data_IF_791789710445
#
_entry.id   IF_791789710445
#
_cell.length_a   1.000
_cell.length_b   1.000
_cell.length_c   1.000
_cell.angle_alpha   90.00
_cell.angle_beta   90.00
_cell.angle_gamma   90.00
#
_symmetry.space_group_name_H-M   'P 1'
#
loop_
_entity.id
_entity.type
_entity.pdbx_description
1 polymer ?
#
# COMPACT_ATOMS: atom_id res chain seq x y z
N UNK A 1 -24.53 -39.22 -40.43
CA UNK A 1 -24.50 -39.03 -38.65
C UNK A 1 -23.00 -38.62 -38.44
N UNK A 2 -23.78 -37.13 -38.10
CA UNK A 2 -22.36 -36.15 -38.32
C UNK A 2 -22.08 -36.03 -36.26
N UNK A 3 -20.85 -36.10 -35.71
CA UNK A 3 -21.43 -35.56 -34.56
C UNK A 3 -20.19 -34.54 -34.39
N UNK A 4 -20.88 -33.11 -33.76
CA UNK A 4 -20.54 -32.27 -33.69
C UNK A 4 -19.64 -31.61 -32.59
N UNK A 5 -18.14 -31.57 -32.40
CA UNK A 5 -17.16 -31.46 -31.82
C UNK A 5 -17.10 -29.99 -30.83
N UNK A 6 -17.96 -29.83 -29.87
CA UNK A 6 -17.83 -28.55 -29.10
C UNK A 6 -16.41 -28.33 -28.49
N UNK A 7 -15.93 -26.97 -29.32
CA UNK A 7 -15.29 -26.38 -29.38
C UNK A 7 -15.35 -25.27 -28.18
N UNK A 8 -14.23 -25.89 -26.79
CA UNK A 8 -14.40 -24.51 -25.70
C UNK A 8 -13.76 -23.97 -25.69
N UNK A 9 -14.23 -22.52 -25.79
CA UNK A 9 -12.95 -20.93 -25.96
C UNK A 9 -11.98 -20.83 -24.92
N UNK A 10 -11.21 -20.92 -25.63
CA UNK A 10 -9.84 -20.82 -25.12
C UNK A 10 -9.57 -19.67 -24.09
N UNK A 11 -9.12 -20.01 -22.90
CA UNK A 11 -8.61 -18.97 -21.97
C UNK A 11 -7.45 -18.19 -22.36
N UNK A 12 -7.90 -16.90 -22.73
CA UNK A 12 -6.74 -15.78 -23.30
C UNK A 12 -5.69 -15.61 -22.30
N UNK A 13 -4.69 -16.06 -22.89
CA UNK A 13 -3.55 -16.11 -22.31
C UNK A 13 -3.09 -14.57 -21.85
N UNK A 14 -3.27 -13.43 -20.85
CA UNK A 14 -3.23 -12.51 -20.44
C UNK A 14 -1.39 -12.52 -19.87
N UNK A 15 -0.92 -12.25 -21.16
CA UNK A 15 0.72 -12.24 -20.96
C UNK A 15 0.64 -11.16 -19.81
N UNK A 16 1.88 -10.84 -18.71
CA UNK A 16 1.64 -9.95 -17.43
C UNK A 16 2.05 -8.56 -18.05
N UNK A 17 1.13 -7.87 -17.72
CA UNK A 17 1.45 -6.06 -18.14
C UNK A 17 2.51 -5.71 -17.30
N UNK A 18 3.44 -5.02 -18.26
CA UNK A 18 4.64 -4.50 -17.48
C UNK A 18 5.00 -3.86 -16.58
N UNK A 19 5.69 -3.76 -15.52
CA UNK A 19 4.89 -3.26 -14.23
C UNK A 19 5.56 -1.36 -14.46
N UNK A 20 3.92 -0.96 -14.54
CA UNK A 20 4.19 0.31 -15.16
C UNK A 20 4.62 0.79 -13.13
N UNK A 21 5.51 2.33 -14.16
CA UNK A 21 6.16 2.86 -13.19
C UNK A 21 5.86 3.60 -11.91
N UNK A 22 4.71 4.21 -11.97
CA UNK A 22 3.99 4.88 -11.29
C UNK A 22 3.82 4.40 -10.01
N UNK A 23 3.33 3.33 -9.63
CA UNK A 23 2.92 2.78 -8.28
C UNK A 23 1.17 2.74 -8.48
N UNK A 24 0.25 2.13 -7.58
CA UNK A 24 -1.08 2.36 -7.47
C UNK A 24 -1.90 3.33 -6.74
N UNK A 25 -2.92 3.82 -7.28
CA UNK A 25 -3.50 4.76 -6.98
C UNK A 25 -4.77 3.93 -6.44
N UNK A 26 -5.63 4.44 -5.08
CA UNK A 26 -6.75 4.32 -5.06
C UNK A 26 -7.34 5.45 -5.08
N UNK A 27 -8.56 6.66 -6.18
CA UNK A 27 -9.26 7.33 -5.94
C UNK A 27 -10.51 7.23 -5.46
N UNK A 28 -10.64 7.59 -4.50
CA UNK A 28 -12.34 7.41 -3.92
C UNK A 28 -13.36 9.10 -4.17
N UNK A 29 -14.04 9.04 -4.14
CA UNK A 29 -14.99 10.25 -4.63
C UNK A 29 -16.37 9.59 -5.23
N UNK A 30 -17.53 10.35 -4.76
CA UNK A 30 -19.00 10.04 -5.02
C UNK A 30 -19.36 10.44 -6.87
N UNK A 31 -18.52 11.56 -7.41
CA UNK A 31 -18.39 12.07 -9.11
C UNK A 31 -17.83 10.78 -9.91
N UNK A 32 -18.05 10.18 -10.27
CA UNK A 32 -18.20 9.10 -10.97
C UNK A 32 -17.43 9.78 -12.54
N UNK A 33 -17.77 11.39 -13.38
CA UNK A 33 -17.17 11.37 -14.13
C UNK A 33 -15.80 12.41 -13.81
N UNK A 34 -15.81 12.85 -12.76
CA UNK A 34 -14.27 12.84 -11.89
C UNK A 34 -12.77 11.54 -11.60
N UNK A 35 -13.90 10.24 -11.43
CA UNK A 35 -12.82 9.55 -11.27
C UNK A 35 -12.53 9.01 -12.42
N UNK A 36 -13.55 8.76 -13.85
CA UNK A 36 -12.73 8.47 -14.81
C UNK A 36 -12.41 9.55 -15.49
N UNK A 37 -12.00 10.98 -15.21
CA UNK A 37 -11.18 12.13 -16.26
C UNK A 37 -10.20 11.59 -14.74
N UNK A 38 -10.03 11.59 -13.81
CA UNK A 38 -8.89 11.41 -13.16
C UNK A 38 -7.57 9.92 -13.32
N UNK A 39 -8.79 9.23 -13.31
CA UNK A 39 -8.22 7.62 -14.05
C UNK A 39 -7.20 7.60 -15.02
N UNK A 40 -8.27 8.38 -16.22
CA UNK A 40 -6.99 8.01 -17.36
C UNK A 40 -6.32 8.96 -17.02
N UNK A 41 -6.34 10.16 -16.73
CA UNK A 41 -4.63 11.10 -17.08
C UNK A 41 -3.90 10.60 -15.95
N UNK A 42 -3.93 9.69 -14.73
CA UNK A 42 -3.02 8.93 -14.01
C UNK A 42 -2.02 7.74 -14.46
N UNK A 43 -3.30 7.26 -15.43
CA UNK A 43 -2.59 5.89 -16.02
C UNK A 43 -2.12 6.63 -17.39
N UNK A 44 -1.96 7.61 -17.94
CA UNK A 44 -0.69 8.27 -18.69
C UNK A 44 0.34 8.58 -18.25
N UNK A 45 0.03 8.96 -17.05
CA UNK A 45 1.17 8.89 -16.23
C UNK A 45 2.31 8.10 -15.69
N UNK A 46 2.16 6.35 -16.08
CA UNK A 46 2.27 5.56 -16.00
C UNK A 46 1.89 5.59 -14.25
N UNK A 47 0.52 5.25 -13.73
CA UNK A 47 0.03 5.13 -12.67
C UNK A 47 -0.68 4.01 -12.48
N UNK A 48 -1.26 2.46 -12.12
CA UNK A 48 -2.09 1.70 -11.99
C UNK A 48 -3.01 2.63 -11.13
N UNK A 49 -4.38 2.78 -11.78
CA UNK A 49 -5.80 3.36 -11.20
C UNK A 49 -7.00 2.27 -10.40
N UNK A 50 -7.24 2.41 -9.17
CA UNK A 50 -8.58 2.01 -9.15
C UNK A 50 -9.08 3.08 -8.63
N UNK A 51 -10.34 2.51 -8.52
CA UNK A 51 -11.83 3.99 -8.08
C UNK A 51 -12.85 2.82 -7.20
N UNK A 52 -13.31 3.97 -6.41
CA UNK A 52 -14.36 3.52 -5.67
C UNK A 52 -14.95 5.04 -5.63
N UNK A 53 -16.24 4.57 -5.81
CA UNK A 53 -17.82 5.53 -5.67
C UNK A 53 -18.05 5.65 -4.40
N UNK A 54 -17.30 4.94 -3.09
CA UNK A 54 -18.03 4.77 -1.59
C UNK A 54 -17.24 4.53 -1.10
N UNK A 55 -17.27 4.85 0.40
CA UNK A 55 -16.49 4.17 1.48
C UNK A 55 -16.63 2.83 1.48
N UNK A 56 -18.02 2.04 1.02
CA UNK A 56 -17.52 0.76 1.29
C UNK A 56 -16.61 0.25 0.18
N UNK A 57 -17.25 0.38 -0.91
CA UNK A 57 -16.28 0.18 -1.78
C UNK A 57 -14.61 0.58 -1.94
N UNK A 58 -14.42 1.39 -1.27
CA UNK A 58 -12.84 1.96 -1.13
C UNK A 58 -12.15 1.23 -0.19
N UNK A 59 -12.81 0.42 0.62
CA UNK A 59 -12.18 -0.97 2.31
C UNK A 59 -12.33 -1.57 1.32
N UNK A 60 -13.45 -2.01 0.68
CA UNK A 60 -13.34 -3.70 -0.46
C UNK A 60 -11.79 -3.77 -1.24
N UNK A 61 -11.96 -2.64 -1.98
CA UNK A 61 -10.41 -2.45 -2.69
C UNK A 61 -9.22 -2.42 -1.76
N UNK A 62 -8.97 -2.06 -0.56
CA UNK A 62 -7.93 -1.77 0.22
C UNK A 62 -8.04 -3.15 0.83
N UNK A 63 -9.11 -4.02 0.53
CA UNK A 63 -8.65 -5.42 1.53
C UNK A 63 -8.13 -6.12 -0.22
N UNK A 64 -8.81 -5.97 -1.31
CA UNK A 64 -8.02 -6.95 -2.03
C UNK A 64 -6.87 -6.35 -2.48
N UNK A 65 -6.49 -5.25 -2.56
CA UNK A 65 -5.12 -5.10 -3.52
C UNK A 65 -4.57 -3.62 -3.03
N UNK A 66 -4.05 -3.47 -2.00
CA UNK A 66 -3.40 -2.47 -1.03
C UNK A 66 -3.04 -1.05 -2.27
N UNK A 67 -3.45 -0.10 -2.42
CA UNK A 67 -3.28 0.48 -2.98
C UNK A 67 -2.08 1.22 -2.17
N UNK A 68 -1.01 2.05 -3.19
CA UNK A 68 0.44 2.68 -2.19
C UNK A 68 -0.15 4.56 -1.95
N UNK A 69 -1.04 4.73 -2.52
CA UNK A 69 -1.85 6.42 -2.06
C UNK A 69 -3.06 5.74 -2.35
N UNK A 70 -4.09 6.55 -1.36
CA UNK A 70 -5.60 6.57 -1.34
C UNK A 70 -5.66 8.51 -1.90
N UNK A 71 -6.30 9.08 -2.75
CA UNK A 71 -6.82 10.12 -2.73
C UNK A 71 -8.23 10.15 -2.61
N UNK A 72 -8.48 10.90 -1.59
CA UNK A 72 -10.26 10.90 -0.80
C UNK A 72 -10.86 11.66 -1.16
N UNK A 73 -11.95 12.11 -1.48
CA UNK A 73 -13.17 13.10 -1.70
C UNK A 73 -13.57 13.08 0.17
N UNK A 74 -13.47 14.02 0.73
CA UNK A 74 -14.48 13.68 2.22
C UNK A 74 -15.71 14.19 2.06
N UNK A 75 -16.32 14.74 0.95
CA UNK A 75 -17.68 15.54 1.11
C UNK A 75 -18.21 14.03 0.10
N UNK A 76 -18.55 12.96 1.09
CA UNK A 76 -19.54 11.53 -0.09
C UNK A 76 -20.72 11.38 0.59
N UNK A 77 -21.44 11.01 -0.09
CA UNK A 77 -22.71 10.80 0.57
C UNK A 77 -22.79 9.32 1.85
N UNK A 78 -23.42 9.17 2.46
CA UNK A 78 -23.30 7.92 3.36
C UNK A 78 -22.52 7.66 4.60
N UNK A 79 -20.89 7.11 3.75
CA UNK A 79 -20.05 6.86 5.08
C UNK A 79 -19.02 8.46 4.95
N UNK A 80 -18.98 9.13 5.74
CA UNK A 80 -18.28 10.11 5.53
C UNK A 80 -16.47 9.86 5.67
N UNK A 81 -16.07 11.31 4.66
CA UNK A 81 -14.65 10.53 4.32
C UNK A 81 -13.77 10.24 5.22
N UNK A 82 -13.74 11.19 6.53
CA UNK A 82 -13.08 11.69 7.91
C UNK A 82 -13.36 9.50 8.32
N UNK A 83 -14.61 9.33 8.16
CA UNK A 83 -14.68 8.17 9.07
C UNK A 83 -13.62 6.62 7.94
N UNK A 84 -13.72 6.86 6.83
CA UNK A 84 -12.93 6.25 5.77
C UNK A 84 -11.31 6.33 6.08
N UNK A 85 -11.19 7.86 5.96
CA UNK A 85 -9.01 8.19 6.34
C UNK A 85 -9.20 7.52 7.76
N UNK A 86 -10.06 8.30 8.68
CA UNK A 86 -9.18 7.14 10.18
C UNK A 86 -9.29 5.84 10.07
N UNK A 87 -10.45 4.91 9.31
CA UNK A 87 -10.35 3.42 9.40
C UNK A 87 -9.06 2.95 8.42
N UNK A 88 -8.93 4.02 7.30
CA UNK A 88 -7.59 3.49 6.43
C UNK A 88 -6.17 3.47 7.18
N UNK A 89 -5.95 4.70 8.11
CA UNK A 89 -4.88 5.01 9.48
C UNK A 89 -4.76 3.70 10.11
N UNK A 90 -6.16 3.59 10.72
CA UNK A 90 -6.13 2.25 11.55
C UNK A 90 -5.41 1.32 11.22
N UNK A 91 -5.99 0.91 10.01
CA UNK A 91 -5.39 -0.54 9.96
C UNK A 91 -4.22 -0.56 8.44
N UNK A 92 -3.53 0.50 8.01
CA UNK A 92 -2.83 0.44 7.38
C UNK A 92 -2.46 2.00 7.32
N UNK A 93 -0.92 2.14 7.45
CA UNK A 93 -0.47 3.68 7.21
C UNK A 93 -0.53 3.85 5.60
N UNK A 94 -1.49 3.79 5.24
CA UNK A 94 -1.22 4.20 3.41
C UNK A 94 -1.71 5.68 3.94
N UNK A 95 -0.62 6.70 2.62
CA UNK A 95 -0.36 7.91 2.59
C UNK A 95 -1.84 8.36 1.72
N UNK A 96 -2.52 9.08 2.50
CA UNK A 96 -3.75 9.84 1.92
C UNK A 96 -3.69 11.14 1.38
N UNK A 97 -3.93 11.69 0.50
CA UNK A 97 -4.05 13.03 -0.40
C UNK A 97 -5.40 13.55 0.12
N UNK A 98 -6.34 14.50 0.30
CA UNK A 98 -7.73 14.77 0.52
C UNK A 98 -8.18 15.76 -0.23
N UNK A 99 -9.06 15.49 -0.77
CA UNK A 99 -10.13 16.23 -1.56
C UNK A 99 -10.72 16.90 -0.90
N UNK A 100 -10.61 18.40 -1.12
CA UNK A 100 -12.26 18.90 -0.41
C UNK A 100 -12.49 19.76 -0.81
N UNK A 101 -13.91 20.54 -1.09
CA UNK A 101 -14.38 21.59 -1.43
C UNK A 101 -14.29 22.79 -0.01
N UNK A 102 -13.46 24.07 -0.44
CA UNK A 102 -13.50 24.80 0.59
C UNK A 102 -15.00 25.06 1.29
N UNK A 103 -15.36 25.26 2.40
CA UNK A 103 -15.93 26.25 2.95
C UNK A 103 -15.56 26.14 4.18
N UNK A 104 -14.96 25.25 5.22
CA UNK A 104 -14.93 25.90 6.67
C UNK A 104 -13.40 25.40 7.12
N UNK A 105 -12.44 26.15 7.33
CA UNK A 105 -11.18 25.87 7.65
C UNK A 105 -11.01 25.39 8.59
N UNK A 106 -11.63 26.01 9.83
CA UNK A 106 -11.01 25.49 10.98
C UNK A 106 -11.45 24.25 11.80
N UNK A 107 -12.47 23.47 11.33
CA UNK A 107 -13.08 22.18 11.39
C UNK A 107 -12.12 21.29 10.96
N UNK A 108 -11.82 21.19 9.27
CA UNK A 108 -11.45 20.54 8.93
C UNK A 108 -10.06 20.46 8.57
N UNK A 109 -9.03 21.92 9.45
CA UNK A 109 -7.70 21.80 9.47
C UNK A 109 -7.05 20.84 10.29
N UNK A 110 -7.67 20.61 11.72
CA UNK A 110 -7.88 19.13 12.61
C UNK A 110 -7.93 18.11 12.07
N UNK A 111 -8.79 17.49 11.30
CA UNK A 111 -8.90 16.51 10.65
C UNK A 111 -7.50 16.24 9.21
N UNK A 112 -7.50 16.79 8.77
CA UNK A 112 -6.67 16.59 7.76
C UNK A 112 -5.46 16.87 8.04
N UNK A 113 -4.87 17.87 9.26
CA UNK A 113 -3.49 16.86 10.25
C UNK A 113 -3.61 15.81 10.95
N UNK A 114 -5.03 14.93 11.51
CA UNK A 114 -4.91 13.95 11.89
C UNK A 114 -4.78 12.74 11.04
N UNK A 115 -5.22 12.91 9.85
CA UNK A 115 -4.87 11.43 8.91
C UNK A 115 -4.46 11.87 7.44
N UNK A 116 -4.37 13.23 7.16
CA UNK A 116 -3.67 13.63 5.77
C UNK A 116 -2.35 13.62 5.93
N UNK A 117 -1.49 13.01 4.65
CA UNK A 117 -0.38 13.36 4.59
C UNK A 117 0.12 14.62 3.61
N UNK A 118 -1.25 15.21 2.94
CA UNK A 118 -1.52 16.13 1.87
C UNK A 118 -3.26 16.36 1.64
N UNK A 119 -3.03 18.14 1.18
CA UNK A 119 -4.60 18.21 0.75
C UNK A 119 -4.33 19.41 -0.62
N UNK A 120 -5.88 19.16 -1.06
CA UNK A 120 -5.83 19.70 -2.22
C UNK A 120 -7.65 20.42 -2.21
N UNK A 121 -7.92 21.95 -2.45
CA UNK A 121 -8.96 22.34 -2.58
C UNK A 121 -9.65 22.74 -3.82
N UNK A 122 -11.15 21.79 -4.06
CA UNK A 122 -11.44 22.28 -5.64
C UNK A 122 -11.96 23.22 -5.58
N UNK A 123 -12.07 23.85 -7.08
CA UNK A 123 -11.59 23.55 -7.83
C UNK A 123 -9.95 23.52 -7.93
N UNK A 124 -9.11 22.31 -8.28
CA UNK A 124 -7.79 22.41 -8.75
C UNK A 124 -7.39 21.68 -9.83
N UNK A 125 -6.00 21.95 -10.25
CA UNK A 125 -5.32 21.77 -11.79
C UNK A 125 -4.82 20.38 -11.67
N UNK A 126 -4.83 19.08 -12.65
CA UNK A 126 -4.54 18.22 -12.39
C UNK A 126 -2.99 18.20 -12.41
N UNK A 127 -1.96 19.33 -12.81
CA UNK A 127 -0.73 19.21 -12.74
C UNK A 127 -0.03 19.19 -11.24
N UNK A 128 -0.79 20.05 -10.71
CA UNK A 128 -0.93 20.38 -9.12
C UNK A 128 -1.26 18.68 -8.23
N UNK A 129 -2.21 18.35 -8.72
CA UNK A 129 -2.80 17.46 -8.19
C UNK A 129 -1.37 15.70 -8.05
N UNK A 130 -0.97 15.97 -10.09
CA UNK A 130 0.37 15.32 -9.72
C UNK A 130 1.74 15.54 -8.77
N UNK A 131 1.93 16.77 -8.86
CA UNK A 131 3.05 17.22 -7.90
C UNK A 131 2.97 16.83 -6.58
N UNK A 132 1.78 16.88 -5.88
CA UNK A 132 1.69 16.46 -4.34
C UNK A 132 1.48 14.65 -4.65
N UNK A 133 0.98 14.20 -5.61
CA UNK A 133 0.83 12.55 -5.22
C UNK A 133 2.85 12.53 -5.53
N UNK A 134 3.66 12.98 -6.48
CA UNK A 134 5.07 12.86 -6.34
C UNK A 134 5.70 13.03 -5.08
N UNK A 135 5.54 14.55 -4.55
CA UNK A 135 5.72 14.72 -3.08
C UNK A 135 5.52 13.86 -2.05
N UNK A 136 4.27 13.45 -2.17
CA UNK A 136 3.97 12.33 -1.01
C UNK A 136 4.53 11.08 -1.22
N UNK A 137 4.80 10.88 -2.21
CA UNK A 137 5.66 9.38 -2.39
C UNK A 137 6.79 9.27 -2.17
N UNK A 138 7.79 10.36 -2.84
CA UNK A 138 9.19 11.07 -2.81
C UNK A 138 9.16 11.05 -0.77
N UNK A 139 8.41 11.55 -0.48
CA UNK A 139 8.10 11.74 1.29
C UNK A 139 8.61 10.08 2.04
N UNK A 140 7.57 9.32 1.32
CA UNK A 140 7.61 7.61 1.68
C UNK A 140 9.16 6.89 1.30
N UNK A 141 9.00 7.22 0.08
CA UNK A 141 10.10 6.32 -0.89
C UNK A 141 11.67 7.13 -0.53
N UNK A 142 11.78 8.22 -0.26
CA UNK A 142 13.36 8.88 0.08
C UNK A 142 13.99 8.79 1.54
N UNK A 143 13.21 7.91 2.08
CA UNK A 143 13.51 7.30 3.83
C UNK A 143 14.65 6.25 3.76
N UNK A 144 14.07 5.60 2.00
CA UNK A 144 15.07 4.45 2.17
C UNK A 144 15.81 4.23 1.00
N UNK A 145 17.10 4.19 1.12
CA UNK A 145 18.51 4.19 0.35
C UNK A 145 17.82 2.96 -0.87
N UNK A 146 18.15 2.99 -1.73
CA UNK A 146 17.85 2.16 -3.16
C UNK A 146 18.74 1.04 -2.47
N UNK A 147 18.43 0.22 -2.55
CA UNK A 147 18.83 -1.31 -1.82
C UNK A 147 18.58 -2.55 -2.29
N UNK A 148 18.54 -2.88 -2.99
CA UNK A 148 18.51 -4.75 -3.83
C UNK A 148 18.96 -4.84 -2.32
N UNK A 149 17.88 -5.73 -1.59
CA UNK A 149 18.67 -6.79 -0.43
C UNK A 149 18.01 -8.19 -0.96
N UNK A 150 19.77 -8.99 -1.50
CA UNK A 150 19.26 -10.78 -1.74
C UNK A 150 19.42 -10.97 -0.32
N UNK A 151 18.46 -11.63 0.35
CA UNK A 151 18.45 -13.02 1.91
C UNK A 151 18.22 -14.13 0.82
N UNK A 152 18.27 -14.69 0.03
CA UNK A 152 18.67 -15.98 -0.47
C UNK A 152 18.54 -15.89 -1.95
N UNK A 153 18.71 -17.35 -2.52
CA UNK A 153 18.46 -17.73 -4.03
C UNK A 153 17.12 -17.65 -4.47
N UNK A 154 16.08 -17.25 -3.84
CA UNK A 154 14.65 -17.34 -3.71
C UNK A 154 14.06 -16.01 -3.69
N UNK A 155 14.52 -15.08 -2.70
CA UNK A 155 14.54 -13.47 -1.78
C UNK A 155 14.71 -12.73 -2.36
N UNK A 156 14.97 -11.62 -2.89
CA UNK A 156 15.03 -10.10 -3.03
C UNK A 156 13.94 -9.32 -2.69
N UNK A 157 14.29 -8.19 -1.66
CA UNK A 157 13.79 -6.98 -1.59
C UNK A 157 14.34 -5.89 -2.44
N UNK A 158 13.44 -4.87 -2.74
CA UNK A 158 13.90 -3.66 -3.14
C UNK A 158 12.81 -2.58 -2.57
N UNK A 159 13.19 -2.47 -1.27
CA UNK A 159 12.32 -1.65 -0.32
C UNK A 159 11.82 -0.06 -0.81
N UNK A 160 12.84 0.72 -1.88
CA UNK A 160 12.56 1.53 -2.30
C UNK A 160 11.55 1.66 -3.40
N UNK A 161 11.33 0.87 -4.21
CA UNK A 161 10.10 0.07 -4.36
C UNK A 161 8.55 -0.45 -4.08
N UNK A 162 8.87 -0.67 -2.91
CA UNK A 162 7.81 -1.38 -1.89
C UNK A 162 7.76 -2.85 -2.45
N UNK A 163 8.78 -3.51 -2.65
CA UNK A 163 8.59 -4.42 -3.85
C UNK A 163 9.08 -6.14 -3.21
N UNK A 164 9.12 -7.34 -3.53
CA UNK A 164 9.80 -8.04 -3.59
C UNK A 164 9.63 -9.29 -4.16
N UNK A 165 10.90 -9.77 -4.75
CA UNK A 165 10.54 -11.12 -5.78
C UNK A 165 11.22 -12.44 -4.90
N UNK A 166 10.30 -13.37 -5.03
CA UNK A 166 10.29 -14.61 -4.48
C UNK A 166 10.13 -15.82 -5.61
N UNK A 167 10.96 -16.30 -5.52
CA UNK A 167 10.75 -17.45 -6.76
C UNK A 167 10.90 -16.81 -8.45
N UNK A 168 11.52 -15.59 -8.26
CA UNK A 168 11.04 -14.98 -9.73
C UNK A 168 9.84 -14.35 -10.02
N UNK A 169 9.01 -13.93 -8.54
CA UNK A 169 7.34 -13.85 -8.72
C UNK A 169 7.73 -12.34 -7.77
N UNK A 170 6.75 -11.44 -8.49
CA UNK A 170 7.12 -10.35 -7.92
C UNK A 170 5.56 -10.02 -6.90
N UNK A 171 6.07 -9.35 -5.71
CA UNK A 171 4.90 -9.28 -4.98
C UNK A 171 5.33 -7.81 -4.40
N UNK A 172 4.06 -6.72 -4.13
CA UNK A 172 3.96 -5.24 -3.91
C UNK A 172 3.79 -5.66 -2.23
N UNK A 173 4.68 -4.34 -1.39
CA UNK A 173 4.83 -4.09 0.08
C UNK A 173 3.95 -3.07 -0.04
N UNK A 174 3.03 -2.99 1.40
CA UNK A 174 2.56 -1.86 1.48
C UNK A 174 3.32 -0.91 2.51
N UNK A 175 3.41 0.40 2.70
CA UNK A 175 3.96 0.83 3.59
C UNK A 175 4.47 0.76 5.08
N UNK A 176 4.14 0.19 5.46
CA UNK A 176 4.28 -0.49 6.84
C UNK A 176 4.76 -1.72 6.69
N UNK A 177 4.44 -2.50 6.28
CA UNK A 177 5.43 -3.70 5.62
C UNK A 177 6.44 -3.39 5.02
N UNK A 178 6.88 -2.51 4.11
CA UNK A 178 7.99 -1.87 3.79
C UNK A 178 9.11 -1.38 5.02
N UNK A 179 8.18 -0.74 5.94
CA UNK A 179 8.91 -0.05 7.29
C UNK A 179 9.29 -1.05 8.04
N UNK A 180 9.04 -1.91 8.58
CA UNK A 180 8.63 -3.27 9.44
C UNK A 180 10.20 -3.97 8.64
N UNK A 181 9.47 -4.51 7.11
CA UNK A 181 11.41 -4.97 7.02
C UNK A 181 12.69 -4.42 6.69
N UNK A 182 12.35 -3.04 5.81
CA UNK A 182 13.31 -1.58 6.73
C UNK A 182 14.42 -2.29 7.95
N UNK A 183 13.46 -1.85 8.83
CA UNK A 183 13.41 -2.22 10.33
C UNK A 183 14.64 -3.52 10.31
N UNK A 184 14.22 -4.74 10.25
CA UNK A 184 14.27 -5.96 9.96
C UNK A 184 15.82 -5.95 9.13
N UNK A 185 16.23 -5.53 8.02
CA UNK A 185 17.22 -5.45 6.86
C UNK A 185 17.99 -4.87 7.92
N UNK A 186 17.97 -3.51 8.40
CA UNK A 186 18.78 -2.87 8.84
C UNK A 186 19.60 -3.56 10.75
N UNK A 187 18.82 -4.62 10.31
CA UNK A 187 19.02 -5.21 12.22
C UNK A 187 19.32 -6.88 11.19
N UNK A 188 19.97 -7.01 10.19
CA UNK A 188 19.98 -8.36 9.75
C UNK A 188 20.45 -9.30 10.07
N UNK A 189 20.18 -10.44 10.92
CA UNK A 189 20.56 -11.23 11.92
C UNK A 189 20.38 -11.62 13.19
N UNK A 190 19.91 -10.15 13.72
CA UNK A 190 19.58 -9.79 14.64
C UNK A 190 18.21 -9.79 15.20
N UNK A 191 17.57 -10.05 16.63
CA UNK A 191 16.47 -10.09 16.81
C UNK A 191 15.80 -8.91 17.15
N UNK A 192 14.87 -7.77 16.40
CA UNK A 192 14.37 -6.58 17.16
C UNK A 192 12.93 -7.66 17.89
N UNK A 193 12.81 -7.07 19.39
CA UNK A 193 11.87 -7.12 20.00
C UNK A 193 10.70 -6.53 18.99
N UNK A 194 9.41 -7.03 19.85
CA UNK A 194 8.07 -6.58 19.48
C UNK A 194 8.06 -4.77 19.43
N UNK A 195 8.18 -4.26 21.01
CA UNK A 195 8.28 -3.23 20.90
C UNK A 195 9.10 -2.65 19.84
N UNK A 196 10.55 -2.45 19.93
CA UNK A 196 10.90 -2.18 19.17
C UNK A 196 10.46 -2.18 17.15
N UNK A 197 9.50 -3.20 17.30
CA UNK A 197 8.86 -3.47 15.82
C UNK A 197 7.90 -2.33 15.66
N UNK A 198 6.97 -1.89 16.67
CA UNK A 198 5.66 -1.41 16.79
C UNK A 198 6.50 0.34 16.68
N UNK A 199 7.44 0.73 17.42
CA UNK A 199 7.94 2.07 17.68
C UNK A 199 8.74 1.83 15.68
N UNK A 200 9.36 1.33 15.37
CA UNK A 200 9.49 1.69 13.95
C UNK A 200 8.74 1.47 12.66
N UNK A 201 7.96 0.19 12.86
CA UNK A 201 6.72 0.29 11.75
C UNK A 201 5.76 1.17 11.89
N UNK A 202 5.44 1.91 12.80
CA UNK A 202 3.98 2.26 13.49
C UNK A 202 4.49 3.80 14.38
N UNK A 203 5.56 4.40 13.94
CA UNK A 203 6.33 5.29 14.71
C UNK A 203 5.12 6.75 14.59
N UNK A 204 4.00 7.00 13.82
CA UNK A 204 3.28 7.91 13.54
C UNK A 204 1.83 7.54 14.01
N UNK A 205 1.66 6.17 14.56
CA UNK A 205 0.09 5.88 14.83
C UNK A 205 -0.03 5.32 16.25
N UNK A 206 -1.00 6.20 16.72
CA UNK A 206 -1.50 6.24 18.31
C UNK A 206 -2.16 5.24 18.62
N UNK A 207 -1.49 4.41 19.31
CA UNK A 207 -2.55 3.17 20.12
C UNK A 207 -1.92 1.92 19.29
N UNK A 208 -0.64 2.10 18.66
CA UNK A 208 -0.05 0.81 18.10
C UNK A 208 0.37 -0.19 19.01
N UNK A 209 0.52 -1.34 18.49
CA UNK A 209 0.42 -2.41 20.09
C UNK A 209 1.07 -3.40 19.23
N UNK A 210 1.48 -4.75 19.96
CA UNK A 210 1.96 -5.93 19.14
C UNK A 210 1.39 -6.48 18.61
N UNK A 211 0.05 -6.58 18.73
CA UNK A 211 -1.12 -7.34 17.83
C UNK A 211 -0.66 -6.79 16.01
N UNK A 212 -0.63 -5.74 16.00
CA UNK A 212 0.12 -4.95 14.47
C UNK A 212 0.85 -5.77 13.85
N UNK A 213 2.25 -6.07 14.87
CA UNK A 213 3.22 -6.61 14.31
C UNK A 213 2.85 -8.23 13.94
N UNK A 214 2.25 -8.93 14.96
CA UNK A 214 1.86 -9.94 14.60
C UNK A 214 0.96 -10.24 12.91
N UNK A 215 -0.03 -9.38 12.78
CA UNK A 215 -0.50 -9.38 11.61
C UNK A 215 0.85 -9.12 10.70
N UNK A 216 1.20 -8.06 10.78
CA UNK A 216 2.04 -7.54 9.58
C UNK A 216 2.98 -8.70 9.28
N UNK A 217 3.90 -9.57 10.57
CA UNK A 217 4.53 -10.55 10.06
C UNK A 217 4.09 -11.66 9.33
N UNK A 218 2.42 -11.68 9.65
CA UNK A 218 1.81 -13.09 9.03
C UNK A 218 2.07 -12.45 7.70
N UNK A 219 1.02 -11.49 7.25
CA UNK A 219 1.25 -10.73 5.60
C UNK A 219 2.69 -10.94 5.49
N UNK A 220 3.35 -10.67 5.50
CA UNK A 220 4.70 -10.52 5.32
C UNK A 220 5.02 -12.04 4.79
N UNK A 221 5.03 -12.98 5.66
CA UNK A 221 4.78 -14.15 5.40
C UNK A 221 4.51 -14.58 4.26
N UNK A 222 3.17 -14.11 4.03
CA UNK A 222 2.79 -14.65 2.67
C UNK A 222 3.35 -13.96 1.39
N UNK A 223 3.85 -13.17 1.72
CA UNK A 223 4.46 -12.38 0.00
C UNK A 223 5.80 -12.31 -0.27
N UNK A 224 7.18 -13.18 1.26
CA UNK A 224 8.14 -13.80 0.83
C UNK A 224 8.92 -14.88 1.50
N UNK A 225 8.10 -15.87 2.01
CA UNK A 225 8.03 -16.73 2.12
C UNK A 225 7.56 -17.89 1.24
N UNK A 226 7.98 -18.76 0.63
CA UNK A 226 7.19 -20.23 0.00
C UNK A 226 6.48 -20.58 0.73
N UNK A 227 6.61 -21.32 1.98
CA UNK A 227 6.12 -21.44 2.81
C UNK A 227 5.44 -20.85 4.19
N UNK A 228 4.73 -19.91 4.28
CA UNK A 228 4.19 -18.75 5.40
C UNK A 228 4.35 -19.74 6.93
N UNK A 229 4.08 -20.93 6.68
CA UNK A 229 3.73 -21.34 8.28
C UNK A 229 5.06 -22.24 8.48
N UNK A 230 6.23 -22.61 7.60
CA UNK A 230 7.65 -22.94 7.86
C UNK A 230 7.98 -21.48 7.11
N UNK A 231 8.73 -20.79 8.06
CA UNK A 231 9.25 -19.30 7.72
C UNK A 231 10.84 -19.51 7.47
N UNK A 232 11.48 -19.48 6.36
CA UNK A 232 13.05 -19.80 6.32
C UNK A 232 13.52 -18.68 6.60
N UNK A 233 13.41 -17.22 6.03
CA UNK A 233 13.41 -15.84 6.29
C UNK A 233 13.32 -14.78 7.50
N UNK A 234 11.72 -14.90 7.74
CA UNK A 234 11.60 -14.48 8.24
C UNK A 234 11.01 -14.96 10.29
N UNK A 235 12.05 -15.20 10.97
CA UNK A 235 12.10 -16.33 11.69
C UNK A 235 11.24 -15.62 13.05
N UNK A 236 10.36 -16.51 14.11
CA UNK A 236 9.99 -16.11 15.55
C UNK A 236 11.17 -16.33 16.80
N UNK A 237 11.51 -15.40 17.31
CA UNK A 237 12.11 -15.99 18.22
C UNK A 237 11.20 -15.78 19.43
N UNK A 238 10.82 -17.32 20.10
CA UNK A 238 9.53 -16.87 21.17
C UNK A 238 10.03 -16.49 22.38
N UNK A 239 8.88 -15.59 22.74
CA UNK A 239 8.77 -14.26 24.02
C UNK A 239 9.73 -13.29 23.74
N UNK A 240 10.50 -12.71 22.63
CA UNK A 240 11.65 -12.07 22.14
C UNK A 240 10.60 -11.45 21.11
N UNK A 241 10.64 -11.75 20.15
CA UNK A 241 10.32 -10.86 19.03
C UNK A 241 10.53 -11.55 17.77
N UNK A 242 10.85 -10.94 16.64
CA UNK A 242 11.28 -11.29 15.07
C UNK A 242 12.77 -11.24 14.57
N UNK A 243 13.24 -11.96 13.86
CA UNK A 243 14.15 -11.85 13.10
C UNK A 243 14.28 -12.21 11.46
N UNK A 244 15.20 -11.49 10.49
CA UNK A 244 14.96 -11.82 9.58
C UNK A 244 16.91 -12.21 8.88
N UNK A 245 17.00 -13.54 8.71
CA UNK A 245 18.41 -13.59 7.80
C UNK A 245 18.28 -13.84 6.55
N UNK A 246 19.29 -14.02 6.43
CA UNK A 246 19.95 -14.80 4.88
C UNK A 246 20.10 -16.14 4.97
N UNK A 247 19.62 -16.68 3.74
CA UNK A 247 19.55 -17.93 3.50
C UNK A 247 20.71 -18.48 2.58
N UNK A 248 21.93 -19.29 2.34
CA UNK A 248 22.51 -19.15 1.43
C UNK A 248 22.56 -20.47 0.42
#
# INVERSE_FOLDING_TARGET
>A
MGTEGSASPAVGDRAPAKPRRGGRILLVDDDTTLLALLSARLERDGFTVQTAASGAQALANIEDGWPDLVILDLMMPGMDGEELAARVKRRVDLPIIVLSAIADAASKVKLIERYADDYITKPFDYTELLARIRRVRHRVGDRLPSREVRLGPDLTLILDRRECWVAGMRAGLSPTETRVLTALVASLGDTLTTAQLVARGWSDVEGANPAHVWVTVRRLRQKIEQDPDHPRYLLTERGVGYRLVAVT
#
